data_IF_455879977252
#
_entry.id   IF_455879977252
#
_cell.length_a   1.000
_cell.length_b   1.000
_cell.length_c   1.000
_cell.angle_alpha   90.00
_cell.angle_beta   90.00
_cell.angle_gamma   90.00
#
_symmetry.space_group_name_H-M   'P 1'
#
loop_
_entity.id
_entity.type
_entity.pdbx_description
1 polymer ?
#
# COMPACT_ATOMS: atom_id res chain seq x y z
N UNK A 1 3.16 3.53 26.38
CA UNK A 1 2.57 3.86 24.82
C UNK A 1 2.08 2.43 23.84
N UNK A 2 0.89 2.43 23.79
CA UNK A 2 0.10 1.46 22.42
C UNK A 2 0.97 1.60 21.43
N UNK A 3 1.30 1.20 20.76
CA UNK A 3 1.62 1.47 19.13
C UNK A 3 0.26 1.14 18.42
N UNK A 4 -0.68 2.18 17.26
CA UNK A 4 -1.93 1.75 17.03
C UNK A 4 -0.83 0.45 16.38
N UNK A 5 -1.92 -0.86 16.42
CA UNK A 5 -2.13 -1.74 15.04
C UNK A 5 -3.00 -1.17 13.74
N UNK A 6 -2.38 -0.60 12.89
CA UNK A 6 -3.37 -0.42 11.72
C UNK A 6 -3.86 -1.68 11.42
N UNK A 7 -5.34 -1.97 11.67
CA UNK A 7 -6.08 -3.37 10.89
C UNK A 7 -6.08 -3.42 9.40
N UNK A 8 -6.25 -4.60 9.02
CA UNK A 8 -6.35 -4.73 7.60
C UNK A 8 -7.71 -3.88 6.67
N UNK A 9 -8.75 -3.80 7.93
CA UNK A 9 -9.52 -3.20 7.31
C UNK A 9 -9.58 -1.48 6.85
N UNK A 10 -8.22 -0.73 8.10
CA UNK A 10 -8.26 0.64 7.68
C UNK A 10 -7.15 0.73 6.53
N UNK A 11 -6.39 -0.75 6.33
CA UNK A 11 -5.53 -0.56 5.33
C UNK A 11 -6.19 -0.31 4.06
N UNK A 12 -7.52 -1.40 3.92
CA UNK A 12 -8.25 -0.84 2.80
C UNK A 12 -9.16 0.20 2.64
N UNK A 13 -9.77 0.88 3.62
CA UNK A 13 -10.46 2.20 3.89
C UNK A 13 -9.21 3.23 3.14
N UNK A 14 -7.74 3.03 3.55
CA UNK A 14 -6.89 3.95 3.38
C UNK A 14 -6.50 4.28 2.01
N UNK A 15 -6.31 2.74 1.28
CA UNK A 15 -5.97 2.26 -0.29
C UNK A 15 -7.22 2.31 -1.59
N UNK A 16 -8.61 2.48 -0.69
CA UNK A 16 -9.69 2.65 -1.35
C UNK A 16 -9.74 4.07 -1.66
N UNK A 17 -9.60 5.23 -0.60
CA UNK A 17 -8.96 6.84 -0.36
C UNK A 17 -8.23 7.50 -1.34
N UNK A 18 -7.80 6.45 -2.06
CA UNK A 18 -6.49 7.39 -3.26
C UNK A 18 -6.97 7.34 -4.36
N UNK A 19 -7.64 8.48 -4.58
CA UNK A 19 -7.86 9.45 -5.90
C UNK A 19 -7.08 10.36 -6.54
N UNK A 20 -7.04 10.20 -7.63
CA UNK A 20 -5.84 11.39 -8.47
C UNK A 20 -6.05 12.86 -8.08
N UNK A 21 -5.21 12.95 -6.86
CA UNK A 21 -5.30 14.21 -6.41
C UNK A 21 -3.85 14.79 -5.51
N UNK A 22 -3.50 13.84 -5.10
CA UNK A 22 -2.41 14.14 -3.69
C UNK A 22 -1.30 13.22 -3.98
N UNK A 23 0.04 13.03 -4.90
CA UNK A 23 1.11 12.39 -5.97
C UNK A 23 2.01 12.23 -4.04
N UNK A 24 2.02 12.88 -3.26
CA UNK A 24 2.74 13.10 -1.72
C UNK A 24 1.59 12.60 -0.85
N UNK A 25 0.63 12.63 -1.22
CA UNK A 25 -0.26 11.78 0.34
C UNK A 25 -0.15 10.49 0.10
N UNK A 26 -0.44 10.15 -1.21
CA UNK A 26 -0.34 9.11 -1.85
C UNK A 26 0.97 8.08 -1.41
N UNK A 27 2.23 8.75 -1.97
CA UNK A 27 3.62 8.49 -1.84
C UNK A 27 3.69 7.89 0.15
N UNK A 28 3.08 9.02 0.91
CA UNK A 28 3.00 8.85 2.44
C UNK A 28 2.44 7.81 2.82
N UNK A 29 0.91 7.54 2.13
CA UNK A 29 0.36 6.02 2.80
C UNK A 29 1.10 4.87 2.23
N UNK A 30 1.81 4.94 0.97
CA UNK A 30 2.19 3.76 -0.08
C UNK A 30 3.28 2.94 1.14
N UNK A 31 4.12 4.23 1.78
CA UNK A 31 5.54 4.25 2.82
C UNK A 31 4.63 3.72 3.63
N UNK A 32 3.56 3.88 3.84
CA UNK A 32 2.92 3.38 6.06
C UNK A 32 2.56 2.18 5.26
N UNK A 33 1.98 1.97 4.73
CA UNK A 33 1.41 0.41 4.32
C UNK A 33 2.95 -0.48 3.85
N UNK A 34 4.30 -0.31 3.26
CA UNK A 34 5.51 -0.82 3.23
C UNK A 34 6.06 -0.71 4.72
N UNK A 35 5.81 -0.24 4.99
CA UNK A 35 6.12 -0.60 6.87
C UNK A 35 5.22 -1.45 7.79
N UNK A 36 4.16 -0.91 7.16
CA UNK A 36 3.12 -2.13 7.98
C UNK A 36 3.05 -3.66 7.46
N UNK A 37 3.40 -3.51 6.03
CA UNK A 37 3.96 -5.63 5.29
C UNK A 37 4.98 -5.51 6.42
N UNK A 38 6.25 -5.13 6.13
CA UNK A 38 7.60 -5.28 7.22
C UNK A 38 7.21 -5.81 8.44
N UNK A 39 5.89 -5.27 8.92
CA UNK A 39 5.63 -5.50 10.82
C UNK A 39 5.11 -6.64 10.65
N UNK A 40 4.28 -7.42 9.60
CA UNK A 40 3.92 -8.19 9.82
C UNK A 40 4.34 -9.47 8.74
N UNK A 41 6.07 -9.80 8.90
CA UNK A 41 6.71 -10.41 8.27
C UNK A 41 6.14 -10.77 6.85
N UNK A 42 5.76 -9.98 6.18
CA UNK A 42 5.56 -10.03 4.48
C UNK A 42 6.25 -9.20 3.90
N UNK A 43 7.75 -9.49 3.92
CA UNK A 43 8.77 -8.94 2.85
C UNK A 43 8.24 -8.53 1.55
N UNK A 44 8.06 -9.80 0.75
CA UNK A 44 7.51 -9.65 -0.55
C UNK A 44 6.39 -8.48 -0.68
N UNK A 45 5.30 -8.68 0.26
CA UNK A 45 4.40 -7.47 -0.20
C UNK A 45 5.16 -6.02 0.02
N UNK A 46 5.87 -5.63 1.09
CA UNK A 46 6.91 -4.90 0.89
C UNK A 46 7.38 -4.19 -0.12
N UNK A 47 7.52 -5.09 -0.68
CA UNK A 47 8.55 -5.14 -2.16
C UNK A 47 7.60 -4.57 -3.18
N UNK A 48 6.49 -5.23 -3.47
CA UNK A 48 4.97 -5.33 -4.52
C UNK A 48 4.86 -3.24 -4.35
N UNK A 49 5.04 -3.12 -2.92
CA UNK A 49 4.52 -1.52 -2.47
C UNK A 49 5.85 -0.90 -2.87
N UNK A 50 7.02 -1.43 -3.01
CA UNK A 50 7.95 0.00 -3.40
C UNK A 50 8.25 -0.01 -4.78
N UNK A 51 7.63 -1.12 -5.67
CA UNK A 51 7.38 -0.58 -6.96
C UNK A 51 6.06 -0.08 -7.41
N UNK A 52 4.86 -0.16 -6.80
CA UNK A 52 3.63 0.69 -6.99
C UNK A 52 4.54 2.30 -6.81
N UNK A 53 5.27 2.41 -5.46
CA UNK A 53 6.31 3.94 -5.35
C UNK A 53 6.67 3.95 -6.46
N UNK A 54 7.52 3.46 -7.49
CA UNK A 54 8.54 3.63 -8.13
C UNK A 54 7.69 3.76 -9.59
N UNK A 55 6.80 3.23 -9.90
CA UNK A 55 5.65 3.05 -10.84
C UNK A 55 4.73 4.72 -10.69
N UNK A 56 4.95 5.20 -9.63
CA UNK A 56 3.30 6.56 -8.99
C UNK A 56 5.08 7.33 -9.58
N UNK A 57 6.16 7.73 -9.33
CA UNK A 57 7.54 8.25 -9.85
C UNK A 57 7.10 8.56 -11.04
N UNK A 58 7.30 7.33 -11.92
CA UNK A 58 7.15 7.03 -13.72
C UNK A 58 6.09 7.78 -14.24
N UNK A 59 4.78 8.14 -13.03
CA UNK A 59 3.66 8.23 -13.63
C UNK A 59 2.33 7.28 -14.37
N UNK A 60 3.31 6.00 -14.05
CA UNK A 60 2.72 4.70 -14.83
C UNK A 60 1.84 4.64 -13.43
N UNK A 61 0.30 5.02 -14.06
CA UNK A 61 -0.85 4.84 -13.47
C UNK A 61 -1.49 3.72 -13.59
N UNK A 62 -1.16 2.78 -14.41
CA UNK A 62 -1.36 1.54 -15.01
C UNK A 62 -0.56 0.71 -13.96
N UNK A 63 0.89 0.52 -14.06
CA UNK A 63 1.67 -0.53 -13.10
C UNK A 63 1.30 -0.01 -11.88
N UNK A 64 0.93 1.37 -11.32
CA UNK A 64 0.89 1.75 -9.67
C UNK A 64 -0.42 0.68 -9.51
N UNK A 65 -1.80 0.92 -10.22
CA UNK A 65 -3.20 0.02 -9.87
C UNK A 65 -2.59 -1.29 -9.72
N UNK A 66 -2.14 -1.72 -10.56
CA UNK A 66 -2.32 -3.34 -11.03
C UNK A 66 -1.25 -3.95 -9.27
N UNK A 67 -0.52 -3.14 -8.96
CA UNK A 67 0.36 -3.77 -7.53
C UNK A 67 -0.63 -3.39 -6.92
N UNK A 68 -1.01 -2.42 -6.57
CA UNK A 68 -2.15 -2.19 -5.44
C UNK A 68 -3.28 -2.72 -5.66
N UNK A 69 -3.77 -3.35 -6.89
CA UNK A 69 -4.89 -4.99 -6.01
C UNK A 69 -4.29 -5.76 -6.21
N UNK A 70 -3.22 -6.15 -6.48
CA UNK A 70 -2.64 -7.48 -6.23
C UNK A 70 -2.37 -7.57 -5.11
N UNK A 71 -2.00 -6.18 -3.93
CA UNK A 71 -1.62 -6.40 -2.37
C UNK A 71 -2.84 -6.52 -1.81
N UNK A 72 -3.59 -5.44 -2.44
CA UNK A 72 -5.32 -5.72 -1.55
C UNK A 72 -5.93 -7.17 -1.65
N UNK A 73 -5.60 -7.80 -2.84
CA UNK A 73 -6.27 -9.74 -3.30
C UNK A 73 -5.41 -9.94 -2.32
N UNK A 74 -4.28 -10.21 -2.42
CA UNK A 74 -3.21 -10.74 -1.30
C UNK A 74 -3.26 -10.81 0.22
N UNK A 75 -3.95 -9.54 0.59
CA UNK A 75 -4.15 -9.03 2.01
C UNK A 75 -5.64 -9.47 2.15
N UNK A 76 -6.60 -9.91 1.92
CA UNK A 76 -8.05 -10.10 1.52
C UNK A 76 -7.97 -11.61 1.68
N UNK A 77 -7.22 -11.99 1.28
CA UNK A 77 -6.90 -13.77 1.21
C UNK A 77 -6.04 -14.32 2.64
N UNK A 78 -5.87 -13.18 3.41
CA UNK A 78 -4.64 -14.19 4.92
C UNK A 78 -5.63 -13.58 6.06
N UNK A 79 -7.07 -13.15 5.65
CA UNK A 79 -7.93 -13.11 6.79
C UNK A 79 -8.80 -14.70 7.51
#
# INVERSE_FOLDING_TARGET
>A
MRRPIMDSSQLIANLNAINVGDLEVIRGKLEQAREACRAIDQPELADKLQEAVDALDQADMKTYRRRVETVVSKLGHIR
#
